data_IF_759181237516
#
_entry.id   IF_759181237516
#
_cell.length_a   1.000
_cell.length_b   1.000
_cell.length_c   1.000
_cell.angle_alpha   90.00
_cell.angle_beta   90.00
_cell.angle_gamma   90.00
#
_symmetry.space_group_name_H-M   'P 1'
#
loop_
_entity.id
_entity.type
_entity.pdbx_description
1 polymer ?
#
# COMPACT_ATOMS: atom_id res chain seq x y z
N UNK A 1 -1.90 13.33 -15.10
CA UNK A 1 -2.17 12.28 -14.79
C UNK A 1 -1.34 12.00 -13.28
N UNK A 2 -2.14 11.48 -12.30
CA UNK A 2 -1.38 11.24 -10.95
C UNK A 2 -0.92 9.80 -10.73
N UNK A 3 0.20 9.70 -10.66
CA UNK A 3 0.79 8.25 -10.06
C UNK A 3 0.18 8.19 -8.12
N UNK A 4 -0.62 8.94 -7.94
CA UNK A 4 -0.94 8.63 -6.18
C UNK A 4 -2.14 8.37 -6.53
N UNK A 5 -2.42 7.62 -4.88
CA UNK A 5 -3.99 8.10 -4.80
C UNK A 5 -3.99 7.81 -3.40
N UNK A 6 -5.17 7.87 -2.50
CA UNK A 6 -5.29 8.35 -1.25
C UNK A 6 -6.50 7.22 -1.24
N UNK A 7 -6.96 6.44 -0.23
CA UNK A 7 -7.47 5.95 0.44
C UNK A 7 -8.34 5.86 1.63
N UNK A 8 -9.31 5.82 1.67
CA UNK A 8 -10.50 6.24 2.60
C UNK A 8 -10.71 4.67 3.21
N UNK A 9 -10.97 5.11 5.10
CA UNK A 9 -11.70 4.46 5.90
C UNK A 9 -10.57 3.12 6.47
N UNK A 10 -9.14 3.87 6.54
CA UNK A 10 -8.09 3.02 7.17
C UNK A 10 -8.16 3.19 8.28
N UNK A 11 -8.74 2.88 9.40
CA UNK A 11 -8.52 3.25 10.96
C UNK A 11 -7.15 2.15 10.93
N UNK A 12 -6.19 2.17 12.28
CA UNK A 12 -4.96 2.11 12.56
C UNK A 12 -5.06 0.46 12.57
N UNK A 13 -6.02 -0.20 13.51
CA UNK A 13 -6.49 -1.39 13.04
C UNK A 13 -6.37 -2.26 11.57
N UNK A 14 -7.01 -1.15 10.73
CA UNK A 14 -6.71 -1.91 9.47
C UNK A 14 -5.50 -1.87 8.75
N UNK A 15 -4.98 -0.62 8.59
CA UNK A 15 -3.32 0.02 8.83
C UNK A 15 -2.64 -0.77 9.13
N UNK A 16 -2.72 -1.71 10.38
CA UNK A 16 -1.70 -2.66 10.69
C UNK A 16 -2.01 -4.05 10.26
N UNK A 17 -3.31 -4.39 9.46
CA UNK A 17 -3.86 -5.31 9.14
C UNK A 17 -3.74 -5.57 7.49
N UNK A 18 -3.84 -4.08 6.92
CA UNK A 18 -3.09 -3.80 5.38
C UNK A 18 -1.13 -3.99 5.15
N UNK A 19 -0.64 -3.81 6.53
CA UNK A 19 0.82 -4.11 6.14
C UNK A 19 1.62 -5.58 6.14
N UNK A 20 0.54 -6.42 7.45
CA UNK A 20 0.94 -7.26 7.66
C UNK A 20 0.11 -8.52 6.34
N UNK A 21 -1.19 -8.21 5.96
CA UNK A 21 -1.01 -8.94 4.99
C UNK A 21 -0.80 -8.93 3.56
N UNK A 22 -0.26 -7.76 3.00
CA UNK A 22 1.16 -7.78 2.02
C UNK A 22 2.44 -7.94 2.55
N UNK A 23 2.90 -8.39 3.50
CA UNK A 23 4.14 -9.10 3.78
C UNK A 23 3.81 -10.78 3.64
N UNK A 24 2.28 -11.04 3.89
CA UNK A 24 2.47 -12.60 4.31
C UNK A 24 2.21 -12.80 2.86
N UNK A 25 1.42 -12.32 1.87
CA UNK A 25 0.70 -12.57 0.80
C UNK A 25 1.31 -11.63 -0.79
N UNK A 26 2.14 -10.86 -0.78
CA UNK A 26 3.04 -10.39 -1.55
C UNK A 26 4.22 -10.32 -1.41
N UNK A 27 4.99 -10.48 -0.29
CA UNK A 27 5.95 -9.86 0.37
C UNK A 27 6.44 -8.17 0.32
N UNK A 28 5.38 -7.50 0.42
CA UNK A 28 5.24 -5.84 0.54
C UNK A 28 5.87 -5.87 1.93
N UNK A 29 6.99 -5.18 1.44
CA UNK A 29 8.24 -4.51 2.89
C UNK A 29 8.12 -3.09 3.12
N UNK A 30 7.07 -2.73 4.30
CA UNK A 30 7.12 -1.18 4.38
C UNK A 30 8.42 -0.87 5.37
N UNK A 31 8.75 0.17 5.64
CA UNK A 31 10.06 1.32 6.13
C UNK A 31 9.55 2.06 6.26
N UNK A 32 10.35 2.83 7.54
CA UNK A 32 10.78 1.86 8.36
C UNK A 32 10.06 1.17 8.91
N UNK A 33 10.28 -0.09 10.01
CA UNK A 33 8.87 -0.04 10.83
C UNK A 33 7.92 0.44 11.76
N UNK A 34 7.23 0.19 11.45
CA UNK A 34 6.40 1.01 12.55
C UNK A 34 5.79 2.31 12.30
N UNK A 35 6.35 3.28 11.27
CA UNK A 35 6.56 4.26 10.77
C UNK A 35 4.74 4.43 10.15
N UNK A 36 4.31 5.92 10.15
CA UNK A 36 3.54 5.80 9.09
C UNK A 36 3.45 6.72 8.09
N UNK A 37 4.76 7.52 7.77
CA UNK A 37 5.32 7.73 6.56
C UNK A 37 6.44 6.92 5.65
N UNK A 38 6.46 6.57 4.81
CA UNK A 38 8.06 5.88 4.44
C UNK A 38 8.00 5.05 3.23
N UNK A 39 8.58 3.76 2.54
CA UNK A 39 8.03 3.12 1.61
C UNK A 39 7.31 2.00 1.83
N UNK A 40 7.02 1.66 0.75
CA UNK A 40 6.82 0.14 0.73
C UNK A 40 7.00 -0.35 -0.75
N UNK A 41 7.93 -1.87 -0.89
CA UNK A 41 8.77 -2.25 -2.11
C UNK A 41 8.45 -4.02 -2.04
N UNK A 42 8.13 -3.93 -3.05
CA UNK A 42 7.39 -5.15 -3.32
C UNK A 42 8.03 -6.13 -4.98
N UNK A 43 8.92 -7.26 -4.90
CA UNK A 43 9.36 -7.11 -5.79
C UNK A 43 8.40 -8.34 -6.43
N UNK A 44 8.40 -8.58 -7.38
CA UNK A 44 8.06 -9.72 -8.52
C UNK A 44 8.65 -9.91 -9.49
N UNK A 45 8.01 -11.16 -10.06
CA UNK A 45 8.75 -11.52 -11.37
C UNK A 45 9.18 -10.99 -12.22
N UNK A 46 8.71 -9.56 -12.49
CA UNK A 46 8.78 -8.89 -13.87
C UNK A 46 9.39 -7.52 -13.27
N UNK A 47 9.42 -7.40 -11.66
CA UNK A 47 10.45 -5.89 -11.75
C UNK A 47 10.02 -5.41 -10.06
N UNK A 48 10.80 -4.30 -9.60
CA UNK A 48 10.08 -3.96 -8.35
C UNK A 48 9.12 -3.23 -8.42
N UNK A 49 8.06 -3.16 -7.89
CA UNK A 49 6.95 -2.18 -7.22
C UNK A 49 7.48 -1.20 -5.74
N UNK A 50 7.89 -0.19 -6.02
CA UNK A 50 7.99 0.24 -5.09
C UNK A 50 7.35 2.05 -4.83
N UNK A 51 6.32 2.02 -3.74
CA UNK A 51 5.44 3.28 -3.22
C UNK A 51 5.98 4.22 -2.21
N UNK A 52 5.81 4.96 -1.98
CA UNK A 52 5.59 6.23 -1.08
C UNK A 52 4.21 5.88 -0.41
N UNK A 53 4.21 6.43 1.13
CA UNK A 53 3.22 5.81 1.74
C UNK A 53 3.23 6.86 2.78
N UNK A 54 2.06 7.49 3.40
CA UNK A 54 1.92 8.37 4.42
C UNK A 54 -0.06 7.67 4.92
N UNK A 55 -0.06 7.24 5.96
CA UNK A 55 -0.72 7.14 7.07
C UNK A 55 -1.48 7.85 7.62
N UNK A 56 -2.11 8.76 7.74
CA UNK A 56 -3.09 9.74 8.89
C UNK A 56 -3.89 8.98 9.27
N UNK A 57 -3.62 9.04 10.65
CA UNK A 57 -4.60 8.14 11.76
C UNK A 57 -5.63 8.43 12.18
N UNK A 58 -5.76 10.09 11.98
CA UNK A 58 -6.35 11.18 12.36
C UNK A 58 -7.61 10.75 11.36
N UNK A 59 -7.53 11.03 10.12
CA UNK A 59 -8.33 11.11 9.08
C UNK A 59 -8.65 9.75 8.66
N UNK A 60 -8.24 8.63 9.30
CA UNK A 60 -8.47 7.25 8.84
C UNK A 60 -7.74 7.24 7.24
N UNK A 61 -6.59 7.73 6.70
CA UNK A 61 -6.86 7.63 5.29
C UNK A 61 -5.15 7.00 5.17
N UNK A 62 -4.86 6.53 3.97
CA UNK A 62 -3.25 6.34 3.56
C UNK A 62 -3.45 6.86 1.99
N UNK A 63 -2.02 7.71 1.67
CA UNK A 63 -2.05 8.02 0.37
C UNK A 63 -0.73 6.97 0.02
N UNK A 64 -0.73 7.05 -1.46
CA UNK A 64 0.25 5.78 -1.97
C UNK A 64 0.71 6.69 -3.19
N UNK A 65 2.01 7.20 -3.23
CA UNK A 65 2.25 7.34 -4.62
C UNK A 65 3.48 6.23 -5.12
N UNK A 66 3.14 6.04 -6.48
CA UNK A 66 3.95 5.39 -7.14
C UNK A 66 5.35 5.81 -7.43
N UNK A 67 6.02 5.41 -6.78
CA UNK A 67 8.20 6.12 -7.59
C UNK A 67 8.45 5.05 -8.41
N UNK A 68 8.47 3.66 -8.57
CA UNK A 68 8.94 2.98 -9.08
C UNK A 68 7.80 1.78 -9.59
N UNK A 69 7.72 1.12 -10.89
CA UNK A 69 6.81 0.41 -11.15
C UNK A 69 7.63 -0.80 -12.19
N UNK A 70 7.21 -1.88 -12.76
CA UNK A 70 7.40 -2.66 -13.94
C UNK A 70 6.74 -1.97 -14.95
N UNK A 71 6.90 -1.72 -16.19
CA UNK A 71 6.59 -1.20 -17.40
C UNK A 71 5.24 -2.10 -17.88
N UNK A 72 5.33 -3.11 -17.23
CA UNK A 72 4.44 -4.17 -17.91
C UNK A 72 3.06 -4.59 -16.33
N UNK A 73 3.29 -3.86 -15.49
CA UNK A 73 2.64 -3.46 -14.35
C UNK A 73 1.48 -2.42 -14.39
N UNK A 74 0.25 -2.20 -14.65
CA UNK A 74 -0.81 -1.21 -14.46
C UNK A 74 -0.69 -0.56 -13.74
N UNK A 75 -0.93 0.78 -13.65
CA UNK A 75 -1.65 1.24 -12.37
C UNK A 75 -2.70 0.86 -11.54
N UNK A 76 -3.72 0.18 -12.70
CA UNK A 76 -4.73 0.02 -12.00
C UNK A 76 -4.60 -1.28 -11.00
N UNK A 77 -4.07 -1.97 -11.61
CA UNK A 77 -3.95 -3.06 -10.87
C UNK A 77 -2.78 -3.18 -9.56
N UNK A 78 -1.54 -2.11 -9.34
CA UNK A 78 -1.35 -1.66 -8.22
C UNK A 78 -2.40 -1.26 -7.35
N UNK A 79 -3.57 -0.17 -7.58
CA UNK A 79 -4.38 0.30 -7.13
C UNK A 79 -5.11 -0.82 -6.69
N UNK A 80 -6.12 -1.23 -7.60
CA UNK A 80 -6.82 -2.73 -7.22
C UNK A 80 -6.54 -3.73 -6.14
N UNK A 81 -4.97 -3.94 -6.36
CA UNK A 81 -4.62 -5.15 -5.32
C UNK A 81 -4.82 -4.38 -3.95
N UNK A 82 -4.37 -2.54 -3.83
CA UNK A 82 -4.32 -2.27 -1.91
C UNK A 82 -5.55 -1.77 -1.82
N UNK A 83 -6.55 -1.70 -3.01
CA UNK A 83 -8.01 -1.64 -2.37
C UNK A 83 -8.49 -2.92 -1.81
N UNK A 84 -8.45 -4.26 -2.71
CA UNK A 84 -8.43 -5.59 -2.35
C UNK A 84 -8.14 -5.68 -0.75
N UNK A 85 -6.88 -4.92 -0.71
CA UNK A 85 -6.08 -5.48 0.97
C UNK A 85 -6.51 -4.85 1.74
N UNK A 86 -7.14 -3.63 1.49
CA UNK A 86 -8.13 -2.33 2.53
C UNK A 86 -9.42 -3.31 2.79
N UNK A 87 -9.86 -3.66 1.59
CA UNK A 87 -11.15 -3.98 2.06
C UNK A 87 -11.78 -5.44 2.71
N UNK A 88 -10.44 -6.14 2.56
CA UNK A 88 -10.23 -7.58 3.40
C UNK A 88 -9.94 -7.22 4.57
N UNK A 89 -9.39 -6.24 4.85
CA UNK A 89 -8.88 -5.46 6.31
C UNK A 89 -10.27 -5.24 6.96
N UNK A 90 -11.14 -4.45 6.34
CA UNK A 90 -12.00 -3.40 7.23
C UNK A 90 -12.52 -4.38 7.44
N UNK A 91 -13.78 -3.89 9.13
CA UNK A 91 -14.66 -4.82 9.39
C UNK A 91 -13.46 -5.70 10.43
N UNK A 92 -12.03 -5.61 10.54
CA UNK A 92 -11.58 -6.24 11.51
C UNK A 92 -11.60 -5.28 12.93
#
# INVERSE_FOLDING_TARGET
>A
MSDSKTFKGVSTSTWECVKETSLKEHGTIYAPPGANKGTAKTSTIVGDVVLDFDFDPTNETVAYIIVKKPILAPKSEIWNGIQDTINGCSGN
#
